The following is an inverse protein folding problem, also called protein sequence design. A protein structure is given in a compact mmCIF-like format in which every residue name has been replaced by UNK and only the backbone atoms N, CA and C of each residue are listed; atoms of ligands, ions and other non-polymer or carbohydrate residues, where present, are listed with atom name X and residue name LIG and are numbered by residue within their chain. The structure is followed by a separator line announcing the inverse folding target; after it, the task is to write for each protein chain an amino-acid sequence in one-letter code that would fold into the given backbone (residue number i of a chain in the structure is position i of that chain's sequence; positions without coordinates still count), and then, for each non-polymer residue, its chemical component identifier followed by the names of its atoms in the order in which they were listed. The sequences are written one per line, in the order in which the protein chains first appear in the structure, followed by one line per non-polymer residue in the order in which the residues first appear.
data_IF_627133980922
#
_entry.id   IF_627133980922
#
_cell.length_a   1.000
_cell.length_b   1.000
_cell.length_c   1.000
_cell.angle_alpha   90.00
_cell.angle_beta   90.00
_cell.angle_gamma   90.00
#
_symmetry.space_group_name_H-M   'P 1'
#
loop_
_entity.id
_entity.type
_entity.pdbx_description
1 polymer ?
#
# COMPACT_ATOMS: atom_id res chain seq x y z
N UNK A 1 -3.24 20.48 4.77
CA UNK A 1 -1.88 19.51 3.53
C UNK A 1 -1.59 20.54 2.92
N UNK A 2 0.11 19.92 2.83
CA UNK A 2 0.77 21.41 2.26
C UNK A 2 1.07 21.35 1.06
N UNK A 3 0.13 21.58 0.54
CA UNK A 3 -0.54 21.88 -1.29
C UNK A 3 0.92 22.99 -1.53
N UNK A 4 1.47 22.69 -2.73
CA UNK A 4 2.11 23.96 -3.46
C UNK A 4 3.67 24.48 -2.40
N UNK A 5 4.20 23.64 -1.70
CA UNK A 5 5.61 23.68 -1.57
C UNK A 5 6.04 22.90 -2.09
N UNK A 6 6.92 23.75 -3.30
CA UNK A 6 7.85 22.91 -4.10
C UNK A 6 9.19 22.96 -2.51
N UNK A 7 9.04 21.38 -2.65
CA UNK A 7 10.36 21.06 -1.57
C UNK A 7 11.57 20.27 -2.66
N UNK A 8 12.45 21.31 -2.14
CA UNK A 8 13.55 20.64 -2.64
C UNK A 8 13.77 19.21 -2.36
N UNK A 9 14.74 18.12 -2.93
CA UNK A 9 14.66 16.88 -2.89
C UNK A 9 15.00 16.72 -1.00
N UNK A 10 13.49 16.38 -0.29
CA UNK A 10 13.76 16.23 1.11
C UNK A 10 13.78 14.24 1.03
N UNK A 11 14.83 13.99 1.79
CA UNK A 11 14.96 12.50 1.97
C UNK A 11 13.45 12.26 3.14
N UNK A 12 12.17 11.67 2.99
CA UNK A 12 11.16 11.25 3.46
C UNK A 12 10.22 10.34 2.83
N UNK A 13 9.66 10.09 3.66
CA UNK A 13 8.23 9.49 2.86
C UNK A 13 7.29 10.29 2.57
N UNK A 14 6.88 10.30 1.83
CA UNK A 14 5.50 11.19 1.36
C UNK A 14 4.05 10.09 1.50
N UNK A 15 3.39 11.04 2.52
CA UNK A 15 2.18 10.74 2.35
C UNK A 15 1.19 11.06 2.05
N UNK A 16 0.03 10.44 1.09
CA UNK A 16 -1.06 11.15 -0.23
C UNK A 16 -1.81 10.08 -0.08
N UNK A 17 -2.86 11.24 -0.74
CA UNK A 17 -4.31 10.11 -1.16
C UNK A 17 -3.97 9.30 -2.33
N UNK A 18 -4.88 9.08 -3.42
CA UNK A 18 -4.50 8.49 -4.36
C UNK A 18 -4.89 9.76 -5.45
N UNK A 19 -6.09 10.48 -5.19
CA UNK A 19 -6.68 11.53 -5.46
C UNK A 19 -5.12 12.92 -5.96
N UNK A 20 -4.44 13.07 -4.68
CA UNK A 20 -3.35 14.05 -4.48
C UNK A 20 -2.35 13.83 -5.12
N UNK A 21 -2.11 12.61 -5.83
CA UNK A 21 -0.79 11.57 -6.32
C UNK A 21 -0.94 12.07 -7.85
N UNK A 22 -1.75 12.58 -8.66
CA UNK A 22 -1.92 12.25 -9.87
C UNK A 22 -1.13 13.04 -10.47
N UNK A 23 -0.48 12.79 -11.75
CA UNK A 23 0.44 13.67 -11.92
C UNK A 23 2.09 14.00 -11.54
N UNK A 24 1.83 13.08 -10.53
CA UNK A 24 3.46 12.70 -9.50
C UNK A 24 4.53 11.05 -10.03
N UNK A 25 5.23 11.69 -9.39
CA UNK A 25 5.84 9.95 -9.74
C UNK A 25 7.15 9.58 -8.59
N UNK A 26 6.46 8.24 -7.88
CA UNK A 26 7.21 7.73 -6.89
C UNK A 26 8.39 6.41 -7.12
N UNK A 27 9.53 6.41 -6.90
CA UNK A 27 10.64 5.37 -7.47
C UNK A 27 9.69 4.39 -6.89
N UNK A 28 9.24 4.13 -5.43
CA UNK A 28 8.42 2.68 -4.28
C UNK A 28 8.01 3.66 -4.25
N UNK A 29 6.51 2.67 -4.32
CA UNK A 29 5.01 3.32 -3.75
C UNK A 29 4.06 2.20 -2.84
N UNK A 30 3.55 2.14 -2.08
CA UNK A 30 2.91 1.52 -1.32
C UNK A 30 1.74 1.59 -1.12
N UNK A 31 0.37 0.93 -1.86
CA UNK A 31 -0.66 1.17 -1.65
C UNK A 31 -1.50 0.60 -0.60
N UNK A 32 -1.84 1.19 0.61
CA UNK A 32 -2.74 0.83 1.87
C UNK A 32 -3.84 0.55 1.80
N UNK A 33 -4.27 0.12 2.75
CA UNK A 33 -5.95 -0.37 2.69
C UNK A 33 -6.82 -0.76 1.50
N UNK A 34 -6.08 -1.40 0.68
CA UNK A 34 -6.73 -2.42 -0.62
C UNK A 34 -7.75 -3.64 -0.03
N UNK A 35 -8.44 -2.94 0.51
CA UNK A 35 -9.86 -4.16 0.69
C UNK A 35 -11.00 -3.99 0.58
N UNK A 36 -11.86 -4.56 0.33
CA UNK A 36 -13.56 -4.41 0.49
C UNK A 36 -14.35 -3.73 0.87
N UNK A 37 -15.01 -2.48 1.07
CA UNK A 37 -15.17 -1.26 2.08
C UNK A 37 -14.16 -0.06 1.72
N UNK A 38 -13.37 -0.17 1.72
CA UNK A 38 -12.01 1.29 2.00
C UNK A 38 -11.64 1.23 0.31
N UNK A 39 -11.86 0.49 -0.59
CA UNK A 39 -10.95 0.49 -2.04
C UNK A 39 -11.57 -0.64 -2.40
N UNK A 40 -12.80 -0.69 -3.99
CA UNK A 40 -13.32 0.22 -3.27
C UNK A 40 -14.50 1.13 -2.12
N UNK A 41 -14.73 1.93 -1.74
CA UNK A 41 -15.38 2.28 -0.36
C UNK A 41 -17.01 1.35 -0.82
N UNK A 42 -17.39 1.43 0.46
CA UNK A 42 -18.77 0.90 0.78
C UNK A 42 -19.60 1.32 0.17
N UNK A 43 -19.70 2.53 -0.16
CA UNK A 43 -20.94 3.67 -0.71
C UNK A 43 -20.23 4.18 -2.15
N UNK A 44 -19.56 3.14 -2.75
CA UNK A 44 -19.29 3.49 -4.23
C UNK A 44 -19.50 2.19 -5.01
N UNK A 45 -20.45 1.31 -4.26
CA UNK A 45 -20.55 -0.15 -5.14
C UNK A 45 -21.38 0.19 -6.35
N UNK A 46 -21.83 1.32 -6.68
CA UNK A 46 -22.65 1.44 -8.21
C UNK A 46 -21.70 1.36 -8.83
N UNK A 47 -22.01 0.78 -10.24
CA UNK A 47 -21.19 0.43 -11.12
C UNK A 47 -20.92 1.53 -12.01
N UNK A 48 -21.30 2.78 -12.00
CA UNK A 48 -20.66 4.06 -12.64
C UNK A 48 -19.59 4.52 -11.62
N UNK A 49 -19.81 4.68 -10.13
CA UNK A 49 -18.97 4.63 -8.69
C UNK A 49 -17.37 3.40 -8.86
N UNK A 50 -18.15 2.68 -9.13
CA UNK A 50 -17.04 1.52 -9.31
C UNK A 50 -15.99 1.80 -10.62
N UNK A 51 -16.39 2.35 -11.56
CA UNK A 51 -15.35 2.67 -12.37
C UNK A 51 -14.76 4.16 -11.89
N UNK A 52 -15.05 4.97 -11.59
CA UNK A 52 -14.36 5.68 -11.01
C UNK A 52 -13.70 5.78 -9.91
N UNK A 53 -13.64 4.83 -9.40
CA UNK A 53 -12.42 4.24 -8.10
C UNK A 53 -11.75 3.16 -8.89
N UNK A 54 -11.97 2.30 -9.64
CA UNK A 54 -11.04 2.14 -10.70
C UNK A 54 -10.19 2.50 -11.53
N UNK A 55 -10.24 3.93 -11.56
CA UNK A 55 -9.92 4.43 -12.72
C UNK A 55 -8.55 5.22 -11.35
N UNK A 56 -8.78 5.34 -10.36
CA UNK A 56 -8.36 5.67 -9.11
C UNK A 56 -7.10 4.86 -8.70
N UNK A 57 -7.75 3.85 -8.64
CA UNK A 57 -6.84 2.86 -8.28
C UNK A 57 -5.22 2.64 -9.52
N UNK A 58 -5.92 2.65 -10.84
CA UNK A 58 -4.95 3.08 -12.09
C UNK A 58 -4.22 4.07 -11.76
N UNK A 59 -4.60 5.41 -11.52
CA UNK A 59 -3.56 6.33 -10.81
C UNK A 59 -2.54 6.09 -10.41
N UNK A 60 -3.14 5.25 -8.97
CA UNK A 60 -2.05 5.09 -7.67
C UNK A 60 -0.85 3.81 -8.32
N UNK A 61 -1.48 3.19 -8.88
CA UNK A 61 -0.51 2.14 -9.71
C UNK A 61 0.45 2.70 -10.19
N UNK A 62 0.42 3.71 -11.33
CA UNK A 62 1.34 4.07 -12.53
C UNK A 62 2.32 5.42 -12.07
N UNK A 63 1.79 5.47 -10.43
CA UNK A 63 3.11 6.56 -9.97
C UNK A 63 4.25 6.16 -9.69
N UNK A 64 4.10 4.73 -9.65
CA UNK A 64 5.18 3.45 -9.13
C UNK A 64 6.40 3.74 -10.51
N UNK A 65 7.67 4.17 -10.35
CA UNK A 65 8.51 3.78 -10.85
C UNK A 65 9.43 2.47 -11.48
N UNK A 66 9.56 1.86 -9.54
CA UNK A 66 10.32 1.16 -9.96
C UNK A 66 9.50 -0.32 -9.21
N UNK A 67 9.14 0.17 -8.14
CA UNK A 67 8.21 -1.03 -7.58
C UNK A 67 6.62 -0.22 -6.89
N UNK A 68 5.89 -1.19 -6.48
CA UNK A 68 4.98 -1.03 -6.31
C UNK A 68 4.55 -2.06 -4.81
N UNK A 69 3.98 -1.88 -3.69
CA UNK A 69 3.61 -2.71 -2.60
C UNK A 69 1.98 -2.52 -2.38
N UNK A 70 1.41 -3.52 -2.21
CA UNK A 70 -0.07 -3.27 -1.90
C UNK A 70 -0.65 -3.95 -0.99
N UNK A 71 -0.73 -3.58 0.18
CA UNK A 71 -1.27 -4.02 1.64
C UNK A 71 -2.86 -3.98 1.65
N UNK A 72 -3.23 -5.55 2.46
CA UNK A 72 -4.62 -5.66 3.24
C UNK A 72 -4.70 -6.20 3.94
N UNK A 73 -5.77 -6.20 5.10
CA UNK A 73 -5.95 -6.52 6.49
C UNK A 73 -6.58 -8.03 6.09
N UNK A 74 -6.31 -8.72 6.74
CA UNK A 74 -7.20 -9.95 6.87
C UNK A 74 -8.42 -9.63 8.19
N UNK A 75 -8.53 -8.82 9.25
CA UNK A 75 -9.02 -8.44 9.96
C UNK A 75 -8.77 -6.58 10.48
N UNK A 76 -9.46 -6.47 10.69
CA UNK A 76 -9.62 -4.80 10.98
C UNK A 76 -10.42 -4.07 12.25
N UNK A 77 -9.84 -3.43 13.29
CA UNK A 77 -10.82 -2.77 14.19
C UNK A 77 -11.64 -2.10 14.05
N UNK A 78 -13.08 -2.34 14.26
CA UNK A 78 -14.00 -1.56 13.89
C UNK A 78 -14.92 -1.33 15.16
N UNK A 79 -14.78 -0.36 15.97
CA UNK A 79 -16.06 0.29 16.86
C UNK A 79 -15.37 -1.29 18.29
N UNK A 80 -14.09 -1.04 18.46
CA UNK A 80 -13.91 -2.15 19.33
C UNK A 80 -13.65 -3.54 19.48
N UNK A 81 -14.25 -4.32 17.70
CA UNK A 81 -14.64 -5.21 17.17
C UNK A 81 -13.55 -5.53 16.15
N UNK A 82 -12.94 -6.89 16.32
CA UNK A 82 -12.06 -7.18 15.17
C UNK A 82 -13.02 -7.89 14.26
N UNK A 83 -12.95 -7.60 12.97
CA UNK A 83 -14.10 -7.35 11.82
C UNK A 83 -13.01 -7.92 10.46
N UNK A 84 -13.28 -9.13 9.90
CA UNK A 84 -12.51 -9.74 8.57
C UNK A 84 -12.59 -9.26 7.70
N UNK A 85 -11.80 -8.93 6.94
CA UNK A 85 -11.49 -8.26 5.76
C UNK A 85 -11.28 -8.70 4.29
N UNK A 86 -11.92 -8.40 3.06
CA UNK A 86 -11.48 -9.46 1.81
C UNK A 86 -10.46 -8.35 1.23
N UNK A 87 -9.96 -8.89 0.50
CA UNK A 87 -8.91 -8.66 -0.19
C UNK A 87 -9.59 -7.70 -1.33
N UNK A 88 -9.47 -6.19 -2.31
CA UNK A 88 -9.75 -5.33 -2.57
C UNK A 88 -10.21 -6.23 -4.36
N UNK A 89 -11.36 -5.99 -4.51
CA UNK A 89 -11.40 -6.88 -6.04
C UNK A 89 -10.50 -6.56 -7.21
N UNK A 90 -10.15 -4.94 -7.21
CA UNK A 90 -9.53 -4.71 -8.05
C UNK A 90 -8.03 -5.53 -7.83
N UNK A 91 -7.53 -5.61 -6.70
CA UNK A 91 -6.30 -7.06 -7.06
C UNK A 91 -6.85 -7.99 -7.69
N UNK A 92 -7.82 -8.32 -7.50
CA UNK A 92 -7.91 -9.98 -8.14
C UNK A 92 -8.13 -9.43 -9.67
N UNK A 93 -8.23 -8.49 -10.42
CA UNK A 93 -8.09 -7.97 -11.69
C UNK A 93 -6.74 -7.80 -12.34
N UNK A 94 -5.92 -7.70 -11.45
CA UNK A 94 -4.89 -7.85 -11.97
C UNK A 94 -4.30 -8.83 -12.45
N UNK A 95 -3.43 -8.75 -13.28
CA UNK A 95 -2.79 -10.03 -13.98
C UNK A 95 -2.27 -10.95 -12.70
N UNK A 96 -2.30 -12.44 -12.55
CA UNK A 96 -1.68 -13.29 -11.60
C UNK A 96 0.03 -13.47 -11.84
N UNK A 97 -0.15 -13.19 -13.55
CA UNK A 97 1.38 -12.99 -13.82
C UNK A 97 2.61 -12.32 -13.14
N UNK A 98 1.76 -10.89 -13.09
CA UNK A 98 2.57 -9.30 -12.70
C UNK A 98 2.42 -9.34 -11.28
N UNK A 99 1.58 -10.17 -10.46
CA UNK A 99 1.37 -9.95 -9.00
C UNK A 99 2.15 -10.99 -8.06
N UNK A 100 2.80 -10.92 -7.34
CA UNK A 100 3.66 -11.78 -6.54
C UNK A 100 2.90 -11.74 -5.14
N UNK A 101 2.23 -12.38 -4.40
CA UNK A 101 1.95 -12.43 -3.33
C UNK A 101 3.03 -12.88 -2.11
N UNK A 102 3.02 -11.97 -0.92
CA UNK A 102 3.60 -12.49 0.45
C UNK A 102 2.81 -12.56 0.89
N UNK A 103 3.35 -13.31 2.35
CA UNK A 103 2.49 -13.37 3.76
C UNK A 103 1.07 -14.26 3.71
N UNK A 104 0.39 -14.35 4.48
CA UNK A 104 -1.19 -15.15 4.22
C UNK A 104 -1.16 -16.04 5.32
N UNK A 105 -1.83 -17.10 5.49
CA UNK A 105 -2.21 -18.04 6.11
C UNK A 105 -1.09 -18.76 6.49
N UNK A 106 -0.32 -19.31 5.78
CA UNK A 106 1.27 -20.03 5.73
C UNK A 106 2.29 -19.56 6.35
N UNK A 107 2.27 -17.87 6.20
CA UNK A 107 3.47 -17.79 6.86
C UNK A 107 3.16 -18.03 8.54
N UNK A 108 4.32 -18.78 8.70
CA UNK A 108 4.43 -18.35 10.42
C UNK A 108 4.99 -17.05 10.38
N UNK A 109 4.61 -16.54 12.04
CA UNK A 109 5.30 -15.34 12.08
C UNK A 109 6.73 -15.82 12.47
N UNK A 110 7.71 -14.90 12.46
CA UNK A 110 8.73 -14.99 12.57
C UNK A 110 9.71 -15.14 14.17
N UNK A 111 10.14 -16.16 14.50
CA UNK A 111 10.38 -16.40 15.58
C UNK A 111 11.21 -14.99 16.66
N UNK A 112 11.01 -14.84 17.36
CA UNK A 112 11.93 -13.18 18.17
C UNK A 112 13.64 -12.77 17.50
N UNK A 113 13.75 -14.33 17.68
CA UNK A 113 15.55 -14.44 16.99
C UNK A 113 15.92 -13.62 15.40
N UNK A 114 14.52 -14.27 14.47
CA UNK A 114 14.53 -14.12 13.28
C UNK A 114 14.22 -12.37 13.08
N UNK A 115 13.02 -12.01 13.57
CA UNK A 115 12.93 -10.52 13.83
C UNK A 115 14.03 -9.66 14.48
N UNK A 116 14.60 -9.79 15.31
CA UNK A 116 15.70 -9.25 15.69
C UNK A 116 17.19 -8.92 14.85
N UNK A 117 16.91 -10.35 13.81
CA UNK A 117 18.41 -10.62 13.28
C UNK A 117 17.85 -9.62 11.87
N UNK A 118 16.21 -9.50 11.58
CA UNK A 118 16.14 -8.88 10.10
C UNK A 118 15.91 -7.37 10.63
N UNK A 119 15.78 -7.02 12.12
CA UNK A 119 16.56 -5.12 12.69
C UNK A 119 17.09 -5.26 12.90
N UNK A 120 18.21 -5.95 13.04
CA UNK A 120 19.65 -5.79 13.15
C UNK A 120 20.26 -5.42 11.83
N UNK A 121 19.60 -6.69 10.50
CA UNK A 121 20.37 -5.93 9.66
C UNK A 121 19.73 -5.00 8.66
N UNK A 122 18.46 -4.21 8.92
CA UNK A 122 18.12 -3.11 8.70
C UNK A 122 18.96 -1.93 9.00
N UNK A 123 19.52 -2.23 10.22
CA UNK A 123 19.85 -0.98 11.37
C UNK A 123 21.31 -0.82 10.38
N UNK A 124 21.95 -2.13 9.99
CA UNK A 124 23.24 -2.22 9.96
C UNK A 124 22.91 -1.52 8.56
N UNK A 125 22.34 -1.27 7.85
CA UNK A 125 22.35 -0.84 6.18
C UNK A 125 21.99 0.44 6.27
N UNK A 126 21.20 1.07 7.04
CA UNK A 126 20.65 2.14 7.51
C UNK A 126 22.22 3.06 8.09
N UNK A 127 22.93 2.26 9.01
CA UNK A 127 24.46 2.95 9.46
C UNK A 127 25.06 2.88 8.24
N UNK A 128 25.71 2.19 7.44
CA UNK A 128 26.42 1.93 6.33
C UNK A 128 26.10 3.15 5.07
N UNK A 129 24.94 3.76 5.34
CA UNK A 129 24.54 4.85 4.10
C UNK A 129 24.55 6.28 4.75
N UNK A 130 25.66 6.48 5.86
CA UNK A 130 25.64 8.16 6.26
C UNK A 130 26.98 8.07 5.30
N UNK A 131 26.68 9.52 5.15
CA UNK A 131 27.49 10.49 3.92
C UNK A 131 28.82 10.08 4.90
#
# INVERSE_FOLDING_TARGET
MLEGREEGEVDAVRLSTLHASKGLEYGHVFLIGCEEGILPHRESLDPGKIEEERRLVYVGITRAQFSLHISYCERRKVAREFVPCEPSRFIDEMGKEDVRFSGGKQATPPDKATGNARLDAMKAMLAGNKP
#
